data_IF_643028809402
#
_entry.id   IF_643028809402
#
_cell.length_a   1.000
_cell.length_b   1.000
_cell.length_c   1.000
_cell.angle_alpha   90.00
_cell.angle_beta   90.00
_cell.angle_gamma   90.00
#
_symmetry.space_group_name_H-M   'P 1'
#
loop_
_entity.id
_entity.type
_entity.pdbx_description
1 polymer ?
#
# COMPACT_ATOMS: atom_id res chain seq x y z
N UNK A 1 -28.36 68.47 -3.42
CA UNK A 1 -27.92 67.33 -2.96
C UNK A 1 -27.03 66.33 -4.34
N UNK A 2 -26.07 66.33 -4.42
CA UNK A 2 -25.56 65.41 -4.67
C UNK A 2 -25.16 64.20 -4.49
N UNK A 3 -25.87 63.05 -5.40
CA UNK A 3 -25.52 61.66 -4.91
C UNK A 3 -23.74 60.77 -5.80
N UNK A 4 -23.29 61.11 -4.65
CA UNK A 4 -21.40 60.47 -5.44
C UNK A 4 -21.72 58.72 -5.51
N UNK A 5 -21.93 58.74 -6.35
CA UNK A 5 -22.19 57.09 -6.61
C UNK A 5 -20.50 56.23 -7.17
N UNK A 6 -20.70 55.71 -5.84
CA UNK A 6 -19.17 55.10 -5.42
C UNK A 6 -18.90 53.62 -6.59
N UNK A 7 -18.65 53.11 -7.54
CA UNK A 7 -18.40 52.05 -8.67
C UNK A 7 -17.17 51.28 -8.14
N UNK A 8 -17.72 50.20 -7.26
CA UNK A 8 -16.75 48.68 -6.91
C UNK A 8 -16.39 47.75 -7.85
N UNK A 9 -15.24 48.31 -8.37
CA UNK A 9 -14.80 47.29 -9.51
C UNK A 9 -13.96 46.03 -8.99
N UNK A 10 -15.50 45.17 -9.01
CA UNK A 10 -14.49 43.53 -8.39
C UNK A 10 -13.82 43.11 -8.99
N UNK A 11 -12.97 43.49 -9.13
CA UNK A 11 -11.52 42.18 -10.10
C UNK A 11 -11.26 40.95 -9.59
N UNK A 12 -12.36 39.92 -10.23
CA UNK A 12 -12.45 38.30 -9.87
C UNK A 12 -11.01 37.88 -11.26
N UNK A 13 -9.94 38.10 -9.86
CA UNK A 13 -8.71 36.84 -10.63
C UNK A 13 -9.46 35.51 -10.69
N UNK A 14 -9.30 35.40 -11.90
CA UNK A 14 -9.30 33.61 -12.28
C UNK A 14 -7.95 33.11 -11.69
N UNK A 15 -8.14 32.36 -10.20
CA UNK A 15 -7.49 31.59 -9.70
C UNK A 15 -7.11 30.18 -10.82
N UNK A 16 -6.26 30.48 -11.71
CA UNK A 16 -5.86 29.16 -12.63
C UNK A 16 -5.49 28.29 -11.28
N UNK A 17 -6.61 27.18 -10.97
CA UNK A 17 -5.61 26.20 -10.34
C UNK A 17 -5.30 25.33 -10.92
N UNK A 18 -3.82 25.56 -11.39
CA UNK A 18 -2.63 24.75 -12.27
C UNK A 18 -2.32 24.15 -11.10
N UNK A 19 -2.21 22.45 -11.32
CA UNK A 19 -1.50 21.55 -10.90
C UNK A 19 -0.05 22.29 -10.34
N UNK A 20 0.04 22.40 -9.85
CA UNK A 20 1.20 23.32 -9.40
C UNK A 20 2.81 22.03 -9.87
N UNK A 21 3.09 21.97 -10.51
CA UNK A 21 4.47 21.10 -10.97
C UNK A 21 5.95 20.78 -10.72
N UNK A 22 5.87 20.31 -10.18
CA UNK A 22 7.93 20.36 -9.25
C UNK A 22 8.31 19.25 -10.12
N UNK A 23 9.49 19.11 -10.69
CA UNK A 23 10.48 18.31 -11.26
C UNK A 23 11.27 17.71 -10.74
N UNK A 24 11.94 16.56 -10.88
CA UNK A 24 13.18 15.83 -10.08
C UNK A 24 14.15 15.28 -10.92
N UNK A 25 15.27 15.79 -10.86
CA UNK A 25 16.23 14.38 -12.09
C UNK A 25 17.18 14.52 -11.13
N UNK A 26 18.81 13.65 -11.12
CA UNK A 26 19.40 13.21 -10.97
C UNK A 26 20.45 14.62 -11.00
N UNK A 27 20.75 15.14 -11.70
CA UNK A 27 21.58 16.42 -12.07
C UNK A 27 20.93 17.67 -11.33
N UNK A 28 19.66 17.31 -10.73
CA UNK A 28 19.19 18.87 -10.00
C UNK A 28 19.89 19.59 -9.13
N UNK A 29 19.31 20.02 -8.32
CA UNK A 29 19.69 21.14 -7.15
C UNK A 29 18.50 21.52 -5.88
N UNK A 30 18.06 21.27 -5.21
CA UNK A 30 17.17 21.18 -4.29
C UNK A 30 17.09 22.58 -3.55
N UNK A 31 18.14 23.23 -3.68
CA UNK A 31 17.89 24.73 -3.54
C UNK A 31 17.93 25.67 -4.86
N UNK A 32 17.40 24.91 -5.99
CA UNK A 32 16.84 25.66 -6.87
C UNK A 32 15.20 26.07 -6.90
N UNK A 33 14.86 26.46 -8.27
CA UNK A 33 13.03 26.80 -7.73
C UNK A 33 12.27 25.27 -8.61
N UNK A 34 12.80 24.49 -8.82
CA UNK A 34 12.25 23.19 -8.79
C UNK A 34 11.13 22.73 -9.80
N UNK A 35 10.05 24.37 -9.95
CA UNK A 35 9.20 24.66 -10.71
C UNK A 35 9.10 24.16 -12.04
N UNK A 36 10.64 24.78 -12.65
CA UNK A 36 10.76 24.65 -13.97
C UNK A 36 11.69 23.33 -14.41
N UNK A 37 11.61 22.17 -15.26
CA UNK A 37 12.19 21.51 -15.82
C UNK A 37 13.43 21.68 -16.11
N UNK A 38 14.04 23.07 -16.61
CA UNK A 38 15.83 23.34 -16.89
C UNK A 38 16.02 23.23 -15.11
N UNK A 39 15.43 23.76 -14.30
CA UNK A 39 16.44 23.66 -12.86
C UNK A 39 15.72 22.76 -11.84
N UNK A 40 15.23 21.24 -12.16
CA UNK A 40 14.61 20.06 -11.26
C UNK A 40 15.31 20.55 -10.02
N UNK A 41 14.76 19.80 -8.84
CA UNK A 41 15.28 19.42 -7.54
C UNK A 41 16.02 18.25 -7.97
N UNK A 42 16.93 17.82 -6.79
CA UNK A 42 17.75 16.56 -7.00
C UNK A 42 17.67 15.63 -6.10
N UNK A 43 16.93 15.71 -5.08
CA UNK A 43 16.05 14.93 -4.20
C UNK A 43 14.52 14.45 -4.14
N UNK A 44 14.36 13.23 -4.00
CA UNK A 44 12.76 12.91 -3.27
C UNK A 44 12.70 14.06 -2.23
N UNK A 45 13.21 13.90 -1.48
CA UNK A 45 12.62 15.22 -0.14
C UNK A 45 12.45 16.63 -0.38
N UNK A 46 14.16 17.13 -1.44
CA UNK A 46 13.39 18.79 -2.16
C UNK A 46 12.26 18.70 -2.62
N UNK A 47 12.05 17.48 -3.62
CA UNK A 47 10.95 17.84 -4.57
C UNK A 47 9.48 17.78 -3.75
N UNK A 48 9.52 16.96 -2.77
CA UNK A 48 8.57 17.24 -1.36
C UNK A 48 8.35 18.17 -0.61
N UNK A 49 9.10 19.05 -0.25
CA UNK A 49 9.58 20.36 0.11
C UNK A 49 9.21 21.37 -0.58
N UNK A 50 9.55 21.36 -2.06
CA UNK A 50 8.80 22.43 -2.54
C UNK A 50 7.53 22.00 -3.29
N UNK A 51 7.21 20.95 -3.50
CA UNK A 51 5.96 20.56 -4.05
C UNK A 51 4.94 21.18 -3.20
N UNK A 52 3.78 22.25 -3.73
CA UNK A 52 2.66 22.42 -2.64
C UNK A 52 1.78 21.71 -2.56
N UNK A 53 0.72 21.92 -1.85
CA UNK A 53 -0.22 21.25 -1.39
C UNK A 53 -1.28 20.45 -3.03
N UNK A 54 -1.37 19.47 -2.43
CA UNK A 54 -1.86 18.88 -4.13
C UNK A 54 -1.38 18.83 -5.51
N UNK A 55 -0.21 19.26 -5.36
CA UNK A 55 0.90 19.16 -6.63
C UNK A 55 1.27 18.14 -6.92
N UNK A 56 2.04 17.80 -7.85
CA UNK A 56 2.91 17.18 -8.49
C UNK A 56 4.27 16.95 -8.97
N UNK A 57 4.86 15.94 -8.74
CA UNK A 57 6.33 15.62 -8.58
C UNK A 57 6.50 14.67 -9.96
N UNK A 58 7.61 15.28 -11.06
CA UNK A 58 7.38 15.18 -12.22
C UNK A 58 8.60 13.94 -12.00
N UNK A 59 9.30 12.73 -11.96
CA UNK A 59 10.49 12.59 -12.40
C UNK A 59 10.88 12.27 -13.49
N UNK A 60 11.96 12.84 -13.61
CA UNK A 60 12.87 13.09 -15.62
C UNK A 60 13.42 12.26 -16.26
N UNK A 61 14.51 11.75 -14.94
CA UNK A 61 15.67 10.68 -15.71
C UNK A 61 15.72 9.49 -14.90
N UNK A 62 16.56 8.50 -15.07
CA UNK A 62 17.06 7.69 -14.45
C UNK A 62 18.09 7.97 -13.35
N UNK A 63 17.64 7.38 -11.55
CA UNK A 63 18.77 7.75 -11.14
C UNK A 63 18.40 7.30 -10.02
N UNK A 64 18.77 7.40 -8.23
CA UNK A 64 18.96 7.71 -7.15
C UNK A 64 18.38 8.55 -6.21
N UNK A 65 17.43 8.51 -5.96
CA UNK A 65 16.55 10.05 -5.58
C UNK A 65 16.61 9.75 -3.82
N UNK A 66 16.93 8.42 -3.26
CA UNK A 66 16.80 8.91 -1.77
C UNK A 66 15.29 9.01 -1.27
N UNK A 67 14.86 8.78 0.28
CA UNK A 67 13.67 8.75 0.96
C UNK A 67 13.38 9.96 1.02
N UNK A 68 12.00 10.16 1.36
CA UNK A 68 10.97 11.01 1.63
C UNK A 68 10.27 10.97 2.78
N UNK A 69 9.90 12.34 3.81
CA UNK A 69 8.22 12.36 4.65
C UNK A 69 7.93 13.34 4.25
N UNK A 70 6.83 12.73 3.54
CA UNK A 70 5.47 13.43 3.14
C UNK A 70 4.55 13.62 4.06
N UNK A 71 4.25 14.64 3.96
CA UNK A 71 3.24 14.89 5.27
C UNK A 71 2.24 16.23 4.46
N UNK A 72 1.45 15.71 3.05
CA UNK A 72 0.57 16.68 2.89
C UNK A 72 -0.04 15.67 1.30
N UNK A 73 -1.13 16.34 0.80
CA UNK A 73 -1.58 15.84 -0.44
C UNK A 73 -0.72 16.07 -1.32
N UNK A 74 -0.24 15.19 -2.41
CA UNK A 74 0.42 15.33 -3.97
C UNK A 74 0.74 14.09 -4.28
N UNK A 75 1.29 13.77 -5.46
CA UNK A 75 1.61 12.62 -6.64
C UNK A 75 3.00 12.84 -6.92
N UNK A 76 3.67 11.77 -6.38
CA UNK A 76 4.86 11.32 -7.15
C UNK A 76 4.68 10.69 -8.34
N UNK A 77 5.08 11.00 -9.52
CA UNK A 77 5.05 10.44 -10.61
C UNK A 77 6.18 10.06 -11.59
N UNK A 78 6.69 8.85 -11.50
CA UNK A 78 7.72 8.02 -12.47
C UNK A 78 6.90 7.71 -13.81
N UNK A 79 7.31 8.30 -14.70
CA UNK A 79 6.67 8.10 -15.87
C UNK A 79 7.40 6.41 -16.64
N UNK A 80 6.51 6.43 -17.36
CA UNK A 80 7.17 4.21 -18.11
C UNK A 80 8.33 4.46 -18.74
N UNK A 81 9.44 3.76 -18.22
CA UNK A 81 10.67 3.47 -18.66
C UNK A 81 11.44 4.61 -17.93
N UNK A 82 10.99 5.33 -16.78
CA UNK A 82 12.13 6.12 -15.72
C UNK A 82 12.55 5.17 -15.02
N UNK A 83 13.54 4.71 -14.52
CA UNK A 83 14.03 4.24 -13.09
C UNK A 83 13.89 5.11 -12.23
N UNK A 84 13.27 5.40 -11.58
CA UNK A 84 12.97 5.75 -9.98
C UNK A 84 13.47 5.12 -8.91
N UNK A 85 14.84 5.12 -8.75
CA UNK A 85 15.43 4.02 -7.91
C UNK A 85 15.15 4.65 -6.84
N UNK A 86 15.16 4.26 -5.54
CA UNK A 86 14.70 4.75 -3.99
C UNK A 86 15.04 3.04 -3.27
N UNK A 87 16.09 3.47 -2.79
CA UNK A 87 16.69 2.23 -1.68
C UNK A 87 16.45 2.55 -0.17
N UNK A 88 15.74 3.80 -0.05
CA UNK A 88 15.14 4.16 1.48
C UNK A 88 13.94 4.27 1.89
N UNK A 89 13.05 3.91 3.09
CA UNK A 89 12.11 4.36 3.42
C UNK A 89 11.54 5.53 2.86
N UNK A 90 10.12 5.70 2.67
CA UNK A 90 9.25 6.42 1.92
C UNK A 90 8.51 6.66 3.36
N UNK A 91 8.55 7.73 4.31
CA UNK A 91 7.64 7.97 5.38
C UNK A 91 6.39 8.80 4.50
N UNK A 92 5.04 8.48 5.32
CA UNK A 92 3.85 9.42 4.66
C UNK A 92 3.12 9.34 5.50
N UNK A 93 2.64 10.41 6.12
CA UNK A 93 2.02 10.97 8.00
C UNK A 93 1.43 12.18 6.88
N UNK A 94 0.59 12.05 6.86
CA UNK A 94 -0.69 12.99 6.32
C UNK A 94 -1.83 13.10 7.28
N UNK A 95 -2.86 14.09 6.92
CA UNK A 95 -3.83 14.04 7.48
C UNK A 95 -4.91 13.09 7.15
N UNK A 96 -6.28 12.92 7.55
CA UNK A 96 -7.13 12.41 7.38
C UNK A 96 -7.98 12.20 5.91
N UNK A 97 -7.92 13.52 5.68
CA UNK A 97 -8.57 14.21 4.20
C UNK A 97 -7.61 14.40 3.45
N UNK A 98 -6.30 14.03 3.51
CA UNK A 98 -5.21 14.09 2.56
C UNK A 98 -4.96 12.78 1.35
N UNK A 99 -4.39 12.88 0.12
CA UNK A 99 -4.12 11.91 -0.41
C UNK A 99 -3.14 12.14 -1.18
N UNK A 100 -2.40 10.96 -0.87
CA UNK A 100 -0.41 10.69 -1.09
C UNK A 100 -1.12 10.05 -3.27
N UNK A 101 0.03 9.83 -3.62
CA UNK A 101 0.01 8.62 -4.88
C UNK A 101 1.67 8.71 -5.07
N UNK A 102 1.74 7.19 -5.32
CA UNK A 102 3.34 6.79 -5.32
C UNK A 102 2.74 6.06 -7.09
N UNK A 103 3.91 6.88 -8.19
CA UNK A 103 3.69 6.24 -9.18
C UNK A 103 4.53 5.57 -9.65
N UNK A 104 5.09 4.21 -10.54
CA UNK A 104 5.83 4.19 -11.02
C UNK A 104 7.77 4.18 -10.13
N UNK A 105 7.64 4.18 -8.93
CA UNK A 105 8.56 3.77 -8.14
C UNK A 105 9.33 2.39 -8.18
N UNK A 106 10.53 2.78 -8.54
CA UNK A 106 11.60 1.71 -8.63
C UNK A 106 11.81 1.65 -6.92
N UNK A 107 11.42 0.74 -5.90
CA UNK A 107 12.23 0.90 -4.69
C UNK A 107 13.38 -1.02 -4.58
N UNK A 108 14.34 -0.84 -3.72
CA UNK A 108 15.13 -2.36 -3.53
C UNK A 108 16.01 -1.58 -1.99
N UNK A 109 15.56 -2.10 -1.17
CA UNK A 109 16.28 -2.01 0.22
C UNK A 109 17.53 -2.77 0.44
N UNK A 110 17.65 -3.89 -0.51
CA UNK A 110 18.79 -4.38 -0.37
C UNK A 110 20.16 -3.81 0.33
N UNK A 111 20.44 -2.67 -0.17
CA UNK A 111 21.58 -1.92 -0.21
C UNK A 111 22.11 -1.32 1.19
N UNK A 112 21.22 -0.90 1.80
CA UNK A 112 20.68 0.16 3.00
C UNK A 112 20.13 -0.80 4.29
N UNK A 113 19.48 -1.72 4.23
CA UNK A 113 19.03 -2.50 5.36
C UNK A 113 18.02 -1.54 6.04
N UNK A 114 17.43 -0.86 5.34
CA UNK A 114 16.12 -0.25 5.84
C UNK A 114 14.96 -1.36 6.20
N UNK A 115 14.35 -1.29 7.81
CA UNK A 115 13.06 -1.76 7.50
C UNK A 115 12.33 -2.31 6.59
N UNK A 116 11.60 -0.94 6.73
CA UNK A 116 10.52 -0.77 5.22
C UNK A 116 10.57 0.02 4.00
N UNK A 117 10.33 -0.81 3.00
CA UNK A 117 10.15 0.26 2.13
C UNK A 117 9.02 1.62 2.41
N UNK A 118 7.73 1.19 2.56
CA UNK A 118 7.12 2.68 2.60
C UNK A 118 6.41 2.34 3.75
N UNK A 119 6.19 3.26 4.09
CA UNK A 119 5.81 3.81 5.85
C UNK A 119 4.80 4.31 6.09
N UNK A 120 3.24 4.42 6.32
CA UNK A 120 2.45 4.99 6.13
C UNK A 120 1.75 4.85 7.35
N UNK A 121 2.54 6.19 8.38
CA UNK A 121 1.81 6.14 9.96
C UNK A 121 1.06 7.05 10.46
N UNK A 122 0.30 7.79 9.99
CA UNK A 122 -1.03 8.68 9.69
C UNK A 122 -2.26 8.54 8.65
N UNK A 123 -3.38 8.68 9.38
CA UNK A 123 -4.24 8.69 8.72
C UNK A 123 -4.29 9.33 7.48
N UNK A 124 -5.56 8.69 6.43
CA UNK A 124 -5.54 9.66 4.81
C UNK A 124 -5.46 8.58 3.65
N UNK A 125 -5.41 8.91 2.23
CA UNK A 125 -5.72 7.57 1.39
C UNK A 125 -4.09 7.93 0.63
N UNK A 126 -3.41 6.97 1.16
CA UNK A 126 -1.84 6.35 0.32
C UNK A 126 -2.10 5.27 -0.87
N UNK A 127 -1.64 5.45 -2.27
CA UNK A 127 -2.06 4.97 -3.39
C UNK A 127 -0.57 5.03 -4.00
N UNK A 128 -0.22 3.32 -3.73
CA UNK A 128 0.93 2.73 -4.65
C UNK A 128 0.71 2.09 -5.97
N UNK A 129 0.96 2.50 -6.84
CA UNK A 129 0.54 2.40 -8.08
C UNK A 129 1.83 1.77 -9.38
N UNK A 130 1.71 0.79 -10.17
CA UNK A 130 2.59 0.47 -11.02
C UNK A 130 4.40 1.07 -10.49
N UNK A 131 3.92 0.20 -9.10
CA UNK A 131 5.37 -0.11 -8.56
C UNK A 131 6.71 -1.25 -8.27
N UNK A 132 7.49 -1.36 -8.11
CA UNK A 132 8.51 -2.07 -7.60
C UNK A 132 8.81 -1.87 -6.04
N UNK A 133 8.58 -2.76 -5.27
CA UNK A 133 9.06 -2.62 -3.65
C UNK A 133 9.57 -4.41 -3.26
N UNK A 134 11.37 -3.90 -3.42
CA UNK A 134 12.02 -4.80 -3.18
C UNK A 134 13.10 -5.35 -2.35
N UNK A 135 13.24 -6.19 -1.20
CA UNK A 135 14.37 -6.12 -0.68
C UNK A 135 14.47 -5.55 0.46
N UNK A 136 13.34 -4.88 1.67
CA UNK A 136 13.33 -4.20 2.58
C UNK A 136 13.76 -5.54 3.82
N UNK A 137 14.40 -5.07 4.83
CA UNK A 137 15.17 -6.39 6.02
C UNK A 137 13.35 -6.88 6.31
N UNK A 138 11.70 -5.67 6.39
CA UNK A 138 11.17 -6.43 7.65
C UNK A 138 9.70 -6.25 6.24
N UNK A 139 9.39 -5.04 6.01
CA UNK A 139 8.14 -4.40 5.11
C UNK A 139 8.65 -3.61 4.37
N UNK A 140 7.79 -4.51 2.98
CA UNK A 140 7.44 -3.70 1.81
C UNK A 140 6.81 -2.20 2.08
N UNK A 141 5.22 -2.89 2.58
CA UNK A 141 4.78 -1.94 2.81
C UNK A 141 4.45 -1.68 4.62
N UNK A 142 4.40 -0.58 5.28
CA UNK A 142 3.53 -0.69 6.23
C UNK A 142 2.53 0.39 6.35
N UNK A 143 1.55 -0.49 6.71
CA UNK A 143 0.04 0.76 6.54
C UNK A 143 0.02 0.52 9.05
N UNK A 144 0.21 1.69 9.08
CA UNK A 144 0.34 1.30 10.63
C UNK A 144 -0.85 2.33 11.41
N UNK A 145 -1.84 3.23 10.58
CA UNK A 145 -2.40 4.19 10.44
C UNK A 145 -3.70 3.93 10.96
N UNK A 146 -4.43 4.03 12.13
CA UNK A 146 -5.42 3.94 12.32
C UNK A 146 -6.34 4.77 11.48
N UNK A 147 -7.73 4.31 11.05
CA UNK A 147 -8.45 5.48 10.37
C UNK A 147 -8.33 5.48 8.68
N UNK A 148 -6.85 4.78 8.36
CA UNK A 148 -6.34 5.00 6.73
C UNK A 148 -6.47 4.05 5.71
N UNK A 149 -6.77 4.25 4.52
CA UNK A 149 -7.00 3.72 3.19
C UNK A 149 -5.47 3.67 2.25
N UNK A 150 -5.49 2.49 2.23
CA UNK A 150 -4.92 1.83 1.31
C UNK A 150 -4.83 1.49 -0.07
N UNK A 151 -4.68 1.70 -1.00
CA UNK A 151 -4.28 1.09 -2.36
C UNK A 151 -3.37 0.84 -3.15
N UNK A 152 -3.09 -0.27 -3.55
CA UNK A 152 -1.59 -1.24 -4.05
C UNK A 152 -2.45 -1.32 -5.07
N UNK A 153 -1.86 -0.82 -6.33
CA UNK A 153 -2.64 -1.39 -8.03
C UNK A 153 -1.39 -1.51 -8.72
N UNK A 154 -1.38 -2.92 -9.39
CA UNK A 154 -0.57 -2.85 -10.57
C UNK A 154 1.19 -3.14 -10.04
N UNK A 155 1.48 -3.59 -8.65
CA UNK A 155 2.61 -3.71 -7.99
C UNK A 155 3.58 -4.58 -7.96
N UNK A 156 4.71 -5.22 -8.34
CA UNK A 156 5.44 -6.00 -7.80
C UNK A 156 5.86 -5.75 -6.38
N UNK A 157 5.86 -6.38 -5.17
CA UNK A 157 6.01 -6.83 -3.92
C UNK A 157 6.84 -7.54 -3.47
N UNK A 158 8.11 -7.85 -3.29
CA UNK A 158 9.19 -9.12 -2.95
C UNK A 158 10.28 -9.15 -2.47
N UNK A 159 10.57 -10.32 -2.35
CA UNK A 159 12.21 -10.37 -1.69
C UNK A 159 12.10 -9.12 0.00
N UNK A 160 11.01 -9.35 0.50
CA UNK A 160 10.79 -8.17 2.00
C UNK A 160 10.58 -9.28 2.73
N UNK A 161 10.53 -9.19 3.73
CA UNK A 161 9.77 -9.78 5.14
C UNK A 161 8.85 -10.11 4.94
N UNK A 162 7.89 -8.90 5.35
CA UNK A 162 6.52 -8.96 5.01
C UNK A 162 6.64 -8.21 3.44
N UNK A 163 5.32 -8.44 2.79
CA UNK A 163 4.61 -7.65 1.12
C UNK A 163 4.23 -6.67 1.91
N UNK A 164 2.74 -6.65 2.30
CA UNK A 164 1.84 -5.69 2.58
C UNK A 164 1.74 -6.41 4.33
N UNK A 165 1.81 -5.21 5.33
CA UNK A 165 1.49 -5.59 6.43
C UNK A 165 0.65 -4.36 7.21
N UNK A 166 -0.86 -4.48 7.35
CA UNK A 166 -2.05 -3.80 7.96
C UNK A 166 -1.99 -3.92 9.64
N UNK A 167 -1.15 -2.84 10.63
CA UNK A 167 -1.25 -3.53 12.03
C UNK A 167 -1.23 -2.06 12.82
N UNK A 168 -2.39 -1.72 12.68
CA UNK A 168 -2.62 -0.19 14.00
C UNK A 168 -2.81 -0.36 15.21
N UNK A 169 -2.65 -1.84 15.64
CA UNK A 169 -2.97 -1.92 16.95
C UNK A 169 -4.51 -1.24 17.57
N UNK A 170 -5.61 -0.74 16.70
CA UNK A 170 -6.55 -0.01 16.88
C UNK A 170 -7.74 -0.43 17.02
N UNK A 171 -8.97 0.12 17.18
CA UNK A 171 -10.42 -0.47 16.71
C UNK A 171 -10.96 0.53 15.98
N UNK A 172 -10.39 1.48 15.41
CA UNK A 172 -10.55 2.30 14.27
C UNK A 172 -10.22 2.16 13.18
N UNK A 173 -10.94 1.35 12.04
CA UNK A 173 -11.17 0.71 11.05
C UNK A 173 -9.49 1.06 10.38
N UNK A 174 -8.81 0.35 9.51
CA UNK A 174 -8.01 0.74 8.57
C UNK A 174 -8.00 -0.11 6.99
N UNK A 175 -8.94 0.21 5.95
CA UNK A 175 -9.11 -0.42 4.76
C UNK A 175 -7.83 -0.14 3.99
N UNK A 176 -7.46 -1.74 3.03
CA UNK A 176 -6.51 -1.65 2.53
C UNK A 176 -7.17 -2.76 1.19
N UNK A 177 -6.83 -1.87 0.07
CA UNK A 177 -7.38 -2.53 -1.27
C UNK A 177 -5.91 -2.81 -2.07
N UNK A 178 -5.63 -4.16 -2.28
CA UNK A 178 -4.90 -4.78 -3.51
C UNK A 178 -5.32 -5.27 -4.47
N UNK A 179 -5.00 -4.66 -5.48
CA UNK A 179 -5.09 -5.26 -7.10
C UNK A 179 -3.98 -5.34 -8.05
N UNK A 180 -4.40 -6.64 -8.75
CA UNK A 180 -3.34 -6.73 -10.43
C UNK A 180 -2.25 -6.99 -9.68
N UNK A 181 -1.90 -7.33 -8.62
CA UNK A 181 -0.35 -7.13 -8.13
C UNK A 181 0.04 -8.27 -7.71
N UNK A 182 1.50 -8.46 -7.71
CA UNK A 182 2.46 -9.82 -7.49
C UNK A 182 3.58 -9.73 -6.20
N UNK A 183 3.07 -10.92 -5.63
CA UNK A 183 3.85 -11.19 -4.25
C UNK A 183 4.36 -12.29 -4.48
N UNK A 184 5.91 -12.27 -4.26
CA UNK A 184 7.02 -13.04 -4.32
C UNK A 184 8.37 -13.13 -3.38
N UNK A 185 8.33 -14.80 -2.84
CA UNK A 185 9.70 -14.38 -2.33
C UNK A 185 9.78 -13.66 -0.69
N UNK A 186 8.20 -13.18 -0.41
CA UNK A 186 8.35 -12.48 0.56
C UNK A 186 8.73 -13.53 2.03
N UNK A 187 9.88 -13.57 2.57
CA UNK A 187 9.86 -14.32 3.77
C UNK A 187 9.07 -14.65 4.42
N UNK A 188 8.40 -13.68 5.40
CA UNK A 188 6.93 -14.30 6.53
C UNK A 188 5.72 -14.47 5.90
N UNK A 189 5.07 -12.99 5.07
CA UNK A 189 3.93 -13.24 4.45
C UNK A 189 3.75 -12.20 3.50
N UNK A 190 3.02 -12.42 2.50
CA UNK A 190 2.66 -12.01 1.75
C UNK A 190 1.88 -10.07 1.95
N UNK A 191 0.98 -10.67 2.36
CA UNK A 191 -0.04 -10.26 2.80
C UNK A 191 -0.35 -10.43 4.35
N UNK A 192 -0.61 -9.78 5.00
CA UNK A 192 -0.85 -9.62 6.24
C UNK A 192 -1.55 -8.16 7.06
N UNK A 193 -2.61 -8.92 7.72
CA UNK A 193 -3.66 -8.02 8.54
C UNK A 193 -3.67 -8.51 10.04
N UNK A 194 -3.36 -7.50 10.90
CA UNK A 194 -2.82 -8.43 12.06
C UNK A 194 -3.59 -6.72 13.28
N UNK A 195 -3.38 -7.41 14.34
CA UNK A 195 -3.76 -6.51 15.51
C UNK A 195 -3.96 -5.00 15.37
N UNK A 196 -5.44 -4.93 14.95
CA UNK A 196 -6.43 -4.09 14.93
C UNK A 196 -7.64 -4.06 14.22
N UNK A 197 -8.78 -3.09 13.41
CA UNK A 197 -9.47 -3.55 12.76
C UNK A 197 -9.02 -3.58 11.17
N UNK A 198 -8.48 -4.28 11.03
CA UNK A 198 -8.25 -4.05 9.31
C UNK A 198 -9.22 -4.39 8.39
N UNK A 199 -9.73 -3.86 7.36
CA UNK A 199 -10.66 -4.18 6.67
C UNK A 199 -9.42 -4.38 4.59
N UNK A 200 -9.63 -5.49 4.47
CA UNK A 200 -8.40 -6.05 3.16
C UNK A 200 -9.40 -6.26 2.25
N UNK A 201 -9.50 -6.24 1.38
CA UNK A 201 -9.61 -6.84 0.26
C UNK A 201 -8.32 -7.53 -0.85
N UNK A 202 -8.32 -8.22 -1.30
CA UNK A 202 -7.14 -8.79 -2.26
C UNK A 202 -7.86 -9.25 -3.72
N UNK A 203 -7.77 -8.54 -4.44
CA UNK A 203 -8.16 -9.01 -5.83
C UNK A 203 -7.33 -9.08 -7.07
N UNK A 204 -7.28 -9.97 -7.77
CA UNK A 204 -6.48 -10.70 -9.33
C UNK A 204 -5.27 -10.51 -9.28
N UNK A 205 -5.03 -10.97 -8.00
CA UNK A 205 -3.19 -10.80 -7.63
C UNK A 205 -3.43 -12.17 -7.56
N UNK A 206 -1.22 -12.20 -7.59
CA UNK A 206 -0.68 -13.64 -7.49
C UNK A 206 0.14 -13.41 -6.14
N UNK A 207 0.35 -14.24 -5.36
CA UNK A 207 0.76 -14.77 -4.09
C UNK A 207 1.16 -15.98 -4.32
N UNK A 208 2.49 -15.72 -4.48
CA UNK A 208 3.30 -16.96 -4.55
C UNK A 208 4.81 -16.84 -3.88
N UNK A 209 5.53 -17.92 -3.22
CA UNK A 209 7.13 -18.82 -3.29
C UNK A 209 7.27 -17.70 -1.81
N UNK A 210 6.09 -17.08 -0.67
CA UNK A 210 6.38 -16.74 0.00
C UNK A 210 6.31 -17.56 1.11
N UNK A 211 6.81 -17.02 2.75
CA UNK A 211 6.73 -17.92 3.82
C UNK A 211 5.05 -18.50 3.94
N UNK A 212 4.42 -17.00 3.71
CA UNK A 212 2.85 -17.53 3.72
C UNK A 212 2.01 -16.33 2.57
N UNK A 213 1.19 -17.00 2.20
CA UNK A 213 0.51 -15.58 0.98
C UNK A 213 -0.68 -15.10 1.94
N UNK A 214 -1.47 -15.27 2.32
CA UNK A 214 -2.54 -14.57 3.09
C UNK A 214 -2.50 -14.95 4.71
N UNK A 215 -2.22 -13.55 5.66
CA UNK A 215 -2.61 -13.66 7.29
C UNK A 215 -3.54 -12.83 7.68
N UNK A 216 -4.52 -13.41 8.53
CA UNK A 216 -5.28 -12.62 9.26
C UNK A 216 -5.17 -13.14 10.88
N UNK A 217 -5.14 -12.41 11.85
CA UNK A 217 -5.09 -12.31 13.42
C UNK A 217 -5.76 -11.22 13.78
N UNK A 218 -6.24 -12.36 15.00
CA UNK A 218 -7.07 -11.17 15.92
C UNK A 218 -7.23 -11.96 17.74
N UNK A 219 -6.77 -11.04 18.33
CA UNK A 219 -6.47 -11.69 19.84
C UNK A 219 -7.56 -10.80 20.91
N UNK A 220 -8.19 -9.70 20.16
CA UNK A 220 -9.30 -9.35 21.02
C UNK A 220 -10.67 -8.74 20.58
N UNK A 221 -11.90 -8.83 20.76
CA UNK A 221 -13.26 -8.56 20.89
C UNK A 221 -13.08 -7.61 20.09
N UNK A 222 -12.43 -6.20 20.40
CA UNK A 222 -12.77 -5.21 20.07
C UNK A 222 -11.88 -4.86 18.97
N UNK A 223 -10.95 -6.10 18.33
CA UNK A 223 -9.99 -5.70 17.11
C UNK A 223 -10.35 -6.80 16.19
N UNK A 224 -11.46 -6.62 15.88
CA UNK A 224 -12.21 -8.15 14.47
C UNK A 224 -10.79 -7.69 13.07
N UNK A 225 -10.75 -8.71 12.77
CA UNK A 225 -10.06 -8.52 11.32
C UNK A 225 -10.64 -9.36 10.68
N UNK A 226 -11.01 -8.82 9.22
CA UNK A 226 -11.53 -9.02 7.97
C UNK A 226 -10.84 -8.83 6.70
N UNK A 227 -10.87 -10.23 6.23
CA UNK A 227 -10.10 -10.33 4.50
C UNK A 227 -10.61 -10.92 3.84
N UNK A 228 -10.62 -10.24 2.63
CA UNK A 228 -11.44 -10.69 1.62
C UNK A 228 -10.67 -11.16 0.55
N UNK A 229 -10.72 -12.57 -0.44
CA UNK A 229 -9.72 -12.79 -1.10
C UNK A 229 -10.73 -12.95 -2.58
N UNK A 230 -10.56 -12.41 -3.70
CA UNK A 230 -11.25 -12.80 -4.63
C UNK A 230 -10.52 -13.17 -6.05
N UNK A 231 -10.71 -13.62 -6.64
CA UNK A 231 -9.90 -14.02 -8.30
C UNK A 231 -8.18 -13.64 -7.86
N UNK A 232 -7.92 -14.35 -6.59
CA UNK A 232 -6.60 -14.86 -6.74
C UNK A 232 -5.85 -16.31 -6.69
N UNK A 233 -4.44 -16.05 -7.38
CA UNK A 233 -3.90 -17.08 -7.28
C UNK A 233 -2.94 -17.07 -5.83
N UNK A 234 -2.93 -18.51 -5.07
CA UNK A 234 -2.03 -18.35 -3.91
C UNK A 234 -1.33 -19.89 -4.07
N UNK A 235 0.12 -19.56 -4.30
CA UNK A 235 0.47 -21.15 -4.14
C UNK A 235 1.86 -20.80 -3.88
N UNK A 236 2.40 -22.36 -4.05
CA UNK A 236 4.07 -22.57 -3.75
C UNK A 236 4.35 -21.77 -2.19
N UNK A 237 3.47 -21.50 -1.14
CA UNK A 237 3.74 -21.08 0.26
C UNK A 237 3.91 -21.78 0.65
N UNK A 238 5.01 -21.90 2.27
CA UNK A 238 4.84 -22.48 3.16
C UNK A 238 3.66 -22.72 4.11
N UNK A 239 3.10 -21.46 4.07
CA UNK A 239 0.99 -21.35 4.67
C UNK A 239 0.37 -20.39 3.16
N UNK A 240 -0.51 -21.24 2.67
CA UNK A 240 -1.52 -20.70 1.57
C UNK A 240 -2.21 -19.34 2.43
N UNK A 241 -3.12 -20.28 2.86
CA UNK A 241 -4.04 -18.70 3.72
C UNK A 241 -4.13 -19.17 5.31
N UNK A 242 -4.09 -18.32 5.86
CA UNK A 242 -4.37 -18.76 7.43
C UNK A 242 -4.78 -17.69 8.18
N UNK A 243 -5.89 -18.19 9.13
CA UNK A 243 -6.70 -17.30 10.20
C UNK A 243 -6.37 -17.81 11.63
N UNK A 244 -5.94 -17.13 12.12
CA UNK A 244 -5.42 -16.96 13.66
C UNK A 244 -6.51 -16.35 14.42
N UNK A 245 -7.26 -16.88 15.71
CA UNK A 245 -8.19 -16.10 16.48
C UNK A 245 -7.92 -16.60 17.30
N UNK A 246 -7.15 -16.06 19.01
CA UNK A 246 -6.78 -16.44 20.42
C UNK A 246 -7.54 -15.59 21.09
N UNK A 247 -8.16 -15.96 22.00
CA UNK A 247 -8.62 -15.22 23.43
C UNK A 247 -10.46 -14.99 22.84
N UNK A 248 -10.91 -13.68 22.88
CA UNK A 248 -11.74 -12.88 22.14
C UNK A 248 -12.15 -12.89 20.78
N UNK A 249 -10.84 -12.54 20.29
CA UNK A 249 -10.27 -12.22 19.19
C UNK A 249 -11.64 -12.63 18.17
N UNK A 250 -11.33 -12.27 17.28
CA UNK A 250 -11.96 -12.36 15.41
C UNK A 250 -11.46 -12.59 14.33
N UNK A 251 -10.64 -13.40 13.19
CA UNK A 251 -10.07 -13.30 12.46
C UNK A 251 -10.79 -14.07 11.34
N UNK A 252 -11.43 -13.16 10.59
CA UNK A 252 -12.09 -14.14 9.50
C UNK A 252 -11.72 -13.48 7.95
N UNK A 253 -11.46 -14.30 7.56
CA UNK A 253 -11.31 -14.60 6.00
C UNK A 253 -12.22 -15.22 5.13
N UNK A 254 -12.68 -14.31 3.71
CA UNK A 254 -13.72 -15.12 2.95
C UNK A 254 -12.54 -14.84 1.53
N UNK A 255 -13.60 -16.13 1.15
CA UNK A 255 -12.47 -16.70 -0.14
C UNK A 255 -13.22 -17.11 -1.15
N UNK A 256 -13.33 -16.37 -2.41
CA UNK A 256 -14.45 -16.48 -3.77
C UNK A 256 -13.23 -16.86 -5.09
N UNK A 257 -13.48 -17.17 -5.70
CA UNK A 257 -12.97 -17.29 -7.54
C UNK A 257 -11.25 -17.65 -7.39
N UNK A 258 -10.73 -18.17 -6.40
CA UNK A 258 -9.66 -18.39 -6.13
C UNK A 258 -8.83 -19.64 -5.90
N UNK A 259 -7.98 -19.97 -6.80
CA UNK A 259 -7.16 -21.23 -6.71
C UNK A 259 -5.84 -21.02 -5.72
N UNK A 260 -5.97 -21.82 -4.76
CA UNK A 260 -4.60 -22.11 -3.63
C UNK A 260 -4.30 -24.13 -3.82
N UNK A 261 -2.98 -23.60 -4.33
CA UNK A 261 -2.50 -25.14 -4.58
C UNK A 261 -1.10 -24.81 -4.47
N UNK A 262 -0.64 -26.20 -4.47
CA UNK A 262 0.48 -26.60 -4.10
C UNK A 262 1.74 -25.72 -3.16
N UNK A 263 0.59 -25.35 -1.55
CA UNK A 263 1.88 -24.93 -0.47
C UNK A 263 1.72 -26.09 0.17
N UNK A 264 2.82 -25.91 1.19
CA UNK A 264 2.87 -26.91 2.26
C UNK A 264 1.69 -27.04 3.26
N UNK A 265 1.17 -26.29 3.36
CA UNK A 265 -0.33 -26.22 3.95
C UNK A 265 -1.04 -24.75 3.26
N UNK A 266 -2.33 -25.45 2.77
CA UNK A 266 -3.01 -24.69 1.91
C UNK A 266 -4.03 -23.74 2.89
N UNK A 267 -4.41 -24.34 3.72
CA UNK A 267 -5.66 -23.26 4.78
C UNK A 267 -5.41 -23.95 6.43
N UNK A 268 -5.26 -23.08 6.97
CA UNK A 268 -4.68 -23.33 8.46
C UNK A 268 -5.39 -22.14 9.60
N UNK A 269 -5.83 -22.59 10.52
CA UNK A 269 -6.54 -22.42 11.17
C UNK A 269 -6.42 -22.49 12.57
N UNK A 270 -6.31 -21.70 13.46
CA UNK A 270 -5.39 -21.70 14.86
C UNK A 270 -6.76 -20.96 15.82
N UNK A 271 -6.87 -21.66 16.93
CA UNK A 271 -7.86 -21.06 17.63
C UNK A 271 -9.47 -21.00 17.16
N UNK A 272 -9.92 -19.99 17.38
CA UNK A 272 -11.15 -19.58 17.00
C UNK A 272 -11.32 -18.84 15.28
N UNK A 273 -10.09 -19.34 14.50
CA UNK A 273 -9.91 -18.36 13.48
C UNK A 273 -11.11 -19.07 12.32
N UNK A 274 -11.33 -18.18 11.77
CA UNK A 274 -12.74 -18.27 10.44
C UNK A 274 -11.59 -18.64 8.85
N UNK A 275 -11.93 -19.32 7.98
CA UNK A 275 -11.63 -19.12 6.50
C UNK A 275 -12.72 -19.99 5.93
N UNK A 276 -14.07 -19.03 5.67
CA UNK A 276 -15.09 -19.49 4.22
C UNK A 276 -15.31 -19.02 3.11
N UNK A 277 -15.70 -20.06 2.49
CA UNK A 277 -15.76 -19.96 1.10
C UNK A 277 -17.05 -19.87 0.75
N UNK A 278 -17.16 -19.29 -0.30
CA UNK A 278 -18.26 -18.60 -1.44
C UNK A 278 -18.90 -20.15 -2.55
N UNK A 279 -18.16 -20.73 -2.16
CA UNK A 279 -18.32 -21.90 -2.94
C UNK A 279 -18.13 -22.24 -3.95
N UNK A 280 -17.15 -21.50 -4.77
CA UNK A 280 -16.44 -21.50 -6.14
C UNK A 280 -14.65 -21.60 -6.34
N UNK A 281 -14.14 -21.69 -5.14
CA UNK A 281 -12.51 -21.85 -5.08
C UNK A 281 -11.94 -23.10 -5.60
N UNK A 282 -10.75 -23.14 -6.25
CA UNK A 282 -10.39 -24.50 -6.70
C UNK A 282 -9.03 -25.04 -5.16
N UNK A 283 -8.98 -25.78 -4.60
CA UNK A 283 -8.18 -26.28 -3.28
C UNK A 283 -7.83 -27.56 -3.71
N UNK A 284 -6.43 -27.48 -4.07
CA UNK A 284 -5.77 -28.72 -4.74
C UNK A 284 -4.69 -28.68 -4.39
N UNK A 285 -4.31 -29.75 -4.45
CA UNK A 285 -2.38 -30.38 -4.73
C UNK A 285 -1.72 -29.37 -3.53
N UNK A 286 -1.89 -28.91 -2.37
CA UNK A 286 -1.57 -28.98 -1.26
C UNK A 286 -1.08 -30.22 -0.86
N UNK A 287 0.04 -29.89 0.07
CA UNK A 287 0.68 -31.22 1.23
C UNK A 287 -0.15 -31.66 2.27
N UNK A 288 -0.40 -30.84 3.04
CA UNK A 288 -1.48 -30.53 3.94
C UNK A 288 -2.53 -29.45 3.97
N UNK A 289 -3.76 -29.78 4.98
CA UNK A 289 -4.81 -28.78 5.24
C UNK A 289 -5.50 -28.15 3.96
N UNK A 290 -6.13 -28.64 3.48
CA UNK A 290 -6.78 -28.05 2.32
C UNK A 290 -8.72 -27.57 2.32
N UNK A 291 -9.55 -27.40 3.65
CA UNK A 291 -10.68 -26.99 4.04
C UNK A 291 -10.81 -26.34 4.66
N UNK A 292 -11.50 -25.37 3.92
CA UNK A 292 -12.71 -24.08 4.73
C UNK A 292 -13.11 -24.55 6.08
N UNK A 293 -12.92 -23.33 6.80
CA UNK A 293 -14.01 -24.00 8.26
C UNK A 293 -15.54 -23.73 7.78
N UNK A 294 -15.95 -23.15 6.58
CA UNK A 294 -17.59 -23.06 6.44
C UNK A 294 -17.67 -22.20 4.73
N UNK A 295 -18.90 -22.64 4.82
CA UNK A 295 -19.57 -21.92 3.76
C UNK A 295 -20.20 -20.66 4.04
N UNK A 296 -19.67 -19.53 3.26
CA UNK A 296 -20.60 -18.11 2.98
C UNK A 296 -21.96 -17.89 2.95
N UNK A 297 -22.81 -18.46 3.38
CA UNK A 297 -24.58 -18.12 2.86
C UNK A 297 -24.84 -17.22 1.52
N UNK A 298 -25.47 -18.05 0.63
CA UNK A 298 -25.89 -17.39 -0.66
C UNK A 298 -27.01 -16.47 0.40
N UNK A 299 -27.04 -15.02 -0.06
CA UNK A 299 -28.11 -14.01 0.34
C UNK A 299 -29.04 -13.54 -1.32
#
# INVERSE_FOLDING_TARGET
MKHVMIFCLLVATSASAQVARVFLAGTGNDAGDCTNQATPCRSLQGAVTACPVNGEIIILDNGGYGGASITKSLTVNASAGVVAFIARTITVSIASTDKVVLRGLSMNGVVFGDGSGIMFSDGGTLVVENSVIAGFVDLGIAQNAAGSNLIVNNCEIRNNGYGVLNFTASTTNSNTVIENSRFEYNSIFAVDADQGTPNLSIRNSVLANNGGGVFVYSNAQTLPALVVVDTCTIAHNSEGIKAVALSSGSATMRVTNSTIYHNVDGIVLQGTGVIESYGNNRVLANTNNSTFSGTVPLR
#
